data_IF_613936120875
#
_entry.id   IF_613936120875
#
_cell.length_a   1.000
_cell.length_b   1.000
_cell.length_c   1.000
_cell.angle_alpha   90.00
_cell.angle_beta   90.00
_cell.angle_gamma   90.00
#
_symmetry.space_group_name_H-M   'P 1'
#
loop_
_entity.id
_entity.type
_entity.pdbx_description
1 polymer ?
#
# COMPACT_ATOMS: atom_id res chain seq x y z
N UNK A 1 12.82 43.69 -3.64
CA UNK A 1 13.27 42.23 -3.98
C UNK A 1 14.03 41.14 -3.23
N UNK A 2 15.10 41.87 -2.54
CA UNK A 2 15.99 40.52 -2.12
C UNK A 2 14.99 39.81 -0.89
N UNK A 3 14.02 40.47 -0.48
CA UNK A 3 13.62 39.86 0.84
C UNK A 3 12.29 38.65 0.32
N UNK A 4 12.12 39.26 -1.12
CA UNK A 4 11.16 38.41 -1.88
C UNK A 4 11.33 37.30 -2.65
N UNK A 5 12.77 37.22 -2.92
CA UNK A 5 13.56 36.20 -3.46
C UNK A 5 13.79 35.31 -2.30
N UNK A 6 13.47 35.95 -1.03
CA UNK A 6 14.26 34.83 0.10
C UNK A 6 13.24 34.13 0.50
N UNK A 7 11.88 35.12 0.48
CA UNK A 7 10.69 34.32 0.94
C UNK A 7 10.49 32.92 -0.02
N UNK A 8 10.59 33.39 -1.26
CA UNK A 8 10.64 32.59 -2.50
C UNK A 8 11.21 31.06 -1.99
N UNK A 9 12.90 31.28 -2.19
CA UNK A 9 13.42 30.76 -2.19
C UNK A 9 13.23 29.16 -0.84
N UNK A 10 12.83 29.93 0.34
CA UNK A 10 12.10 29.50 1.64
C UNK A 10 10.79 28.41 1.31
N UNK A 11 10.01 29.04 0.37
CA UNK A 11 8.60 28.51 0.04
C UNK A 11 8.98 27.30 -0.77
N UNK A 12 9.71 27.26 -1.82
CA UNK A 12 10.62 26.36 -2.78
C UNK A 12 11.09 25.07 -1.87
N UNK A 13 11.79 25.32 -0.75
CA UNK A 13 12.64 24.11 -0.39
C UNK A 13 11.46 23.34 0.50
N UNK A 14 10.39 24.50 1.21
CA UNK A 14 9.41 23.91 2.02
C UNK A 14 8.52 22.72 1.01
N UNK A 15 8.19 23.69 -0.13
CA UNK A 15 7.29 22.46 -0.94
C UNK A 15 8.29 21.25 -1.21
N UNK A 16 9.62 21.26 -1.63
CA UNK A 16 10.12 20.33 -2.23
C UNK A 16 10.55 19.30 -0.99
N UNK A 17 10.43 19.74 0.10
CA UNK A 17 10.23 18.89 1.57
C UNK A 17 8.89 18.32 1.81
N UNK A 18 7.93 18.72 1.44
CA UNK A 18 6.86 18.00 1.52
C UNK A 18 6.58 16.73 0.16
N UNK A 19 6.54 17.17 -0.99
CA UNK A 19 6.56 16.57 -1.66
C UNK A 19 7.57 15.27 -1.68
N UNK A 20 8.99 15.14 -0.93
CA UNK A 20 9.90 13.89 -0.50
C UNK A 20 9.13 13.36 0.28
N UNK A 21 8.36 13.94 1.20
CA UNK A 21 7.58 13.30 2.23
C UNK A 21 6.62 12.37 1.91
N UNK A 22 6.18 13.32 0.63
CA UNK A 22 4.93 12.17 0.17
C UNK A 22 5.74 11.00 -0.86
N UNK A 23 5.90 11.47 -1.22
CA UNK A 23 7.15 10.43 -2.23
C UNK A 23 7.41 9.02 -1.15
N UNK A 24 8.27 9.66 0.01
CA UNK A 24 8.31 8.31 1.05
C UNK A 24 7.53 7.38 1.55
N UNK A 25 6.00 8.31 1.77
CA UNK A 25 4.70 7.64 2.51
C UNK A 25 4.02 6.75 1.55
N UNK A 26 4.03 7.20 0.09
CA UNK A 26 3.59 6.47 -1.06
C UNK A 26 4.17 5.71 -1.22
N UNK A 27 5.29 5.35 -1.19
CA UNK A 27 6.12 4.48 -1.81
C UNK A 27 6.22 3.51 -0.12
N UNK A 28 5.95 3.51 0.36
CA UNK A 28 6.53 3.02 1.96
C UNK A 28 4.98 2.32 2.22
N UNK A 29 3.50 3.38 1.72
CA UNK A 29 2.76 2.05 2.19
C UNK A 29 2.32 1.25 0.52
N UNK A 30 2.68 1.51 -0.66
CA UNK A 30 3.01 0.49 -1.47
C UNK A 30 3.65 -0.97 -1.19
N UNK A 31 4.37 -1.01 -0.54
CA UNK A 31 5.45 -1.80 0.08
C UNK A 31 4.58 -2.83 0.26
N UNK A 32 3.87 -2.00 1.65
CA UNK A 32 3.36 -2.75 2.54
C UNK A 32 1.68 -3.20 2.08
N UNK A 33 1.42 -2.42 1.41
CA UNK A 33 0.06 -3.37 0.25
C UNK A 33 0.43 -4.13 -0.17
N UNK A 34 2.06 -4.57 -1.32
CA UNK A 34 2.30 -5.15 -1.98
C UNK A 34 2.08 -6.54 -1.21
N UNK A 35 3.05 -6.37 -0.06
CA UNK A 35 3.46 -7.46 0.68
C UNK A 35 2.20 -8.40 1.28
N UNK A 36 1.50 -7.47 1.66
CA UNK A 36 -0.16 -8.26 2.31
C UNK A 36 -1.13 -8.89 0.34
N UNK A 37 -1.08 -7.80 -0.28
CA UNK A 37 -1.10 -8.99 -1.62
C UNK A 37 -1.00 -10.24 -2.14
N UNK A 38 0.44 -10.14 -1.97
CA UNK A 38 1.49 -11.47 -2.40
C UNK A 38 1.00 -12.52 -1.01
N UNK A 39 0.72 -12.19 -0.30
CA UNK A 39 0.35 -13.32 1.15
C UNK A 39 -1.70 -13.79 0.90
N UNK A 40 -2.15 -12.83 -0.01
CA UNK A 40 -3.21 -13.41 -0.28
C UNK A 40 -3.10 -14.25 -1.72
N UNK A 41 -2.19 -13.78 -2.32
CA UNK A 41 -1.94 -14.65 -3.65
C UNK A 41 -1.46 -15.92 -3.08
N UNK A 42 -0.59 -15.85 -2.87
CA UNK A 42 -0.16 -17.17 -2.29
C UNK A 42 -0.96 -18.31 -1.48
N UNK A 43 -2.18 -17.87 -0.91
CA UNK A 43 -3.18 -18.12 -0.08
C UNK A 43 -4.09 -18.56 -1.28
N UNK A 44 -4.40 -18.00 -2.23
CA UNK A 44 -5.11 -18.62 -3.51
C UNK A 44 -4.69 -19.32 -3.93
N UNK A 45 -3.04 -19.37 -4.48
CA UNK A 45 -2.94 -20.77 -5.42
C UNK A 45 -2.62 -21.63 -4.21
N UNK A 46 -2.40 -21.48 -3.17
CA UNK A 46 -2.31 -22.69 -2.69
C UNK A 46 -3.07 -23.58 -2.44
N UNK A 47 -4.77 -22.61 -2.57
CA UNK A 47 -5.55 -23.87 -2.35
C UNK A 47 -6.26 -24.05 -3.93
N UNK A 48 -5.45 -23.82 -4.74
CA UNK A 48 -5.83 -24.02 -6.36
C UNK A 48 -6.83 -22.99 -6.84
N UNK A 49 -7.04 -22.13 -6.15
CA UNK A 49 -8.57 -21.06 -6.79
C UNK A 49 -7.48 -20.43 -7.38
N UNK A 50 -8.81 -19.92 -8.79
CA UNK A 50 -7.91 -19.06 -9.87
C UNK A 50 -8.65 -17.51 -9.36
N UNK A 51 -8.24 -16.79 -10.11
CA UNK A 51 -8.88 -15.40 -10.04
C UNK A 51 -10.37 -15.23 -10.21
N UNK A 52 -10.91 -15.94 -11.07
CA UNK A 52 -12.42 -16.29 -11.40
C UNK A 52 -12.80 -17.16 -10.20
N UNK A 53 -12.33 -17.83 -9.54
CA UNK A 53 -13.17 -18.09 -8.39
C UNK A 53 -13.34 -16.76 -7.31
N UNK A 54 -11.74 -15.87 -6.93
CA UNK A 54 -12.00 -15.12 -6.27
C UNK A 54 -13.18 -13.83 -6.80
N UNK A 55 -13.14 -13.74 -8.07
CA UNK A 55 -14.38 -12.45 -8.36
C UNK A 55 -15.85 -13.64 -8.20
N UNK A 56 -15.99 -14.67 -8.26
CA UNK A 56 -17.35 -15.11 -8.23
C UNK A 56 -17.59 -15.22 -6.74
N UNK A 57 -16.86 -15.30 -6.23
CA UNK A 57 -16.74 -15.40 -4.45
C UNK A 57 -16.77 -13.72 -3.60
N UNK A 58 -16.58 -12.99 -4.43
CA UNK A 58 -16.43 -11.53 -3.97
C UNK A 58 -17.52 -10.36 -4.42
N UNK A 59 -18.05 -11.20 -5.34
CA UNK A 59 -18.94 -10.33 -6.40
C UNK A 59 -18.29 -9.45 -7.42
N UNK A 60 -16.62 -9.16 -7.35
CA UNK A 60 -16.31 -8.51 -7.90
C UNK A 60 -15.82 -8.83 -9.49
N UNK A 61 -15.65 -8.01 -10.36
CA UNK A 61 -15.10 -8.40 -11.79
C UNK A 61 -13.74 -8.79 -11.56
N UNK A 62 -13.43 -10.23 -12.56
CA UNK A 62 -12.26 -10.71 -12.76
C UNK A 62 -11.37 -9.73 -13.30
N UNK A 63 -11.43 -8.68 -14.00
CA UNK A 63 -10.54 -7.83 -14.15
C UNK A 63 -10.16 -6.95 -12.94
N UNK A 64 -10.72 -6.50 -12.22
CA UNK A 64 -10.50 -5.68 -10.85
C UNK A 64 -9.53 -6.85 -10.22
N UNK A 65 -9.85 -8.10 -10.05
CA UNK A 65 -9.08 -9.03 -9.09
C UNK A 65 -7.51 -8.97 -10.05
N UNK A 66 -7.54 -8.77 -11.18
CA UNK A 66 -5.93 -8.83 -11.71
C UNK A 66 -5.43 -8.03 -11.25
N UNK A 67 -6.08 -6.57 -11.25
CA UNK A 67 -5.47 -5.52 -10.98
C UNK A 67 -5.13 -5.21 -9.86
N UNK A 68 -5.81 -5.82 -8.92
CA UNK A 68 -5.34 -5.95 -7.07
C UNK A 68 -4.34 -6.67 -7.42
N UNK A 69 -4.05 -7.80 -8.14
CA UNK A 69 -2.98 -8.38 -7.75
C UNK A 69 -1.56 -8.09 -8.42
N UNK A 70 -2.15 -6.82 -9.34
CA UNK A 70 -0.44 -6.37 -10.21
C UNK A 70 0.16 -5.26 -9.33
N UNK A 71 -0.49 -4.98 -7.76
CA UNK A 71 0.20 -4.03 -6.98
C UNK A 71 0.36 -2.55 -7.50
N UNK A 72 0.19 -2.37 -8.90
CA UNK A 72 0.03 -1.21 -9.37
C UNK A 72 -0.73 0.16 -9.21
N UNK A 73 -1.95 0.13 -8.12
CA UNK A 73 -2.49 0.62 -7.08
C UNK A 73 -2.47 0.02 -5.63
N UNK A 74 -2.74 1.10 -4.89
CA UNK A 74 -3.15 0.89 -3.25
C UNK A 74 -4.81 0.60 -3.51
N UNK A 75 -4.92 -0.60 -2.81
CA UNK A 75 -6.28 -1.18 -2.92
C UNK A 75 -6.88 -0.54 -1.67
N UNK A 76 -7.87 -0.41 -1.72
CA UNK A 76 -8.93 -0.19 0.25
C UNK A 76 -9.00 -1.50 0.36
N UNK A 77 -9.08 -0.42 2.04
CA UNK A 77 -9.07 -2.34 2.75
C UNK A 77 -10.54 -2.93 3.39
N UNK A 78 -11.44 -2.50 2.34
CA UNK A 78 -12.62 -3.36 2.08
C UNK A 78 -12.39 -4.23 0.80
N UNK A 79 -11.71 -3.47 -0.64
CA UNK A 79 -11.31 -4.70 -1.17
C UNK A 79 -10.58 -6.12 -0.84
N UNK A 80 -9.55 -5.43 0.18
CA UNK A 80 -8.34 -6.67 0.60
C UNK A 80 -9.31 -7.21 1.75
N UNK A 81 -10.01 -7.03 2.07
CA UNK A 81 -11.22 -7.63 3.57
C UNK A 81 -11.79 -9.02 2.64
N UNK A 82 -12.81 -8.83 1.55
CA UNK A 82 -13.27 -9.36 0.98
C UNK A 82 -12.55 -10.25 0.08
N UNK A 83 -11.21 -10.18 -0.73
CA UNK A 83 -10.20 -10.84 -1.36
C UNK A 83 -9.81 -12.17 -0.39
N UNK A 84 -9.36 -11.46 0.85
CA UNK A 84 -8.91 -12.01 2.18
C UNK A 84 -10.38 -13.22 2.75
N UNK A 85 -11.43 -12.89 2.88
CA UNK A 85 -12.22 -13.52 2.61
C UNK A 85 -12.48 -14.71 2.12
N UNK A 86 -12.40 -14.67 0.82
CA UNK A 86 -12.43 -15.30 0.12
C UNK A 86 -11.47 -16.15 -0.31
N UNK A 87 -10.22 -16.37 0.58
CA UNK A 87 -9.29 -17.29 0.96
C UNK A 87 -9.54 -17.56 1.95
N UNK A 88 -10.20 -17.94 3.12
CA UNK A 88 -10.21 -18.10 4.43
C UNK A 88 -9.35 -17.69 5.21
N UNK A 89 -8.59 -15.75 4.91
CA UNK A 89 -8.29 -15.46 5.73
C UNK A 89 -8.59 -14.00 6.14
N UNK A 90 -8.15 -13.51 7.18
CA UNK A 90 -8.22 -12.33 7.77
C UNK A 90 -7.46 -11.29 7.95
N UNK A 91 -7.52 -10.23 7.63
CA UNK A 91 -6.60 -9.31 7.46
C UNK A 91 -6.44 -8.26 9.37
N UNK A 92 -5.08 -8.32 9.58
CA UNK A 92 -5.04 -8.15 11.08
C UNK A 92 -4.58 -6.66 10.73
N UNK A 93 -4.81 -5.27 11.33
CA UNK A 93 -4.44 -4.29 11.20
C UNK A 93 -3.31 -3.90 12.67
N UNK A 94 -2.57 -3.73 12.55
CA UNK A 94 -1.84 -3.28 14.13
C UNK A 94 -0.99 -1.81 13.90
N UNK A 95 -1.06 -0.88 14.97
CA UNK A 95 -0.29 0.05 15.12
C UNK A 95 1.34 0.21 15.93
N UNK A 96 1.99 -0.15 15.28
CA UNK A 96 3.06 0.01 16.16
C UNK A 96 4.31 0.92 16.10
N UNK A 97 5.17 1.46 16.85
CA UNK A 97 5.90 2.57 17.17
C UNK A 97 7.27 2.10 15.56
N UNK A 98 7.33 3.40 14.99
CA UNK A 98 8.64 3.16 14.34
C UNK A 98 9.57 2.28 14.66
N UNK A 99 10.23 1.48 13.90
CA UNK A 99 11.11 0.72 14.31
C UNK A 99 12.66 1.53 13.81
N UNK A 100 13.12 1.69 14.79
CA UNK A 100 14.34 2.67 15.08
C UNK A 100 15.93 1.79 14.59
N UNK A 101 16.66 2.67 13.68
CA UNK A 101 17.94 2.00 13.43
C UNK A 101 18.99 1.89 14.56
N UNK A 102 19.57 0.75 14.36
CA UNK A 102 20.43 0.31 15.15
C UNK A 102 21.21 1.74 16.34
N UNK A 103 21.83 2.19 14.55
CA UNK A 103 22.86 3.38 15.13
C UNK A 103 21.74 4.48 15.86
N UNK A 104 20.76 4.70 15.87
CA UNK A 104 20.14 5.46 16.80
C UNK A 104 19.70 5.50 17.80
N UNK A 105 20.07 4.14 19.11
CA UNK A 105 19.74 3.56 19.84
C UNK A 105 21.16 3.90 21.08
N UNK A 106 21.98 4.04 20.06
CA UNK A 106 23.49 4.63 20.94
C UNK A 106 23.17 5.89 21.48
#
# INVERSE_FOLDING_TARGET
>A
MQYYDEVQEVNERRKRRILAYYEYIDARTRDQMAEVVHKLIEQRQSQGLSQQNIAEATGMAAPNIARLESCKRIPTMQVLAKYADAVGMEINIEVVPIAKNVAEED
#
